data_IF_342448131991
#
_entry.id   IF_342448131991
#
_cell.length_a   1.000
_cell.length_b   1.000
_cell.length_c   1.000
_cell.angle_alpha   90.00
_cell.angle_beta   90.00
_cell.angle_gamma   90.00
#
_symmetry.space_group_name_H-M   'P 1'
#
loop_
_entity.id
_entity.type
_entity.pdbx_description
1 polymer ?
#
# COMPACT_ATOMS: atom_id res chain seq x y z
N UNK A 1 9.22 -10.74 1.24
CA UNK A 1 9.02 -9.69 2.15
C UNK A 1 9.26 -10.71 3.34
N UNK A 2 10.52 -9.53 3.79
CA UNK A 2 11.19 -10.39 5.20
C UNK A 2 10.84 -9.60 6.58
N UNK A 3 10.45 -10.44 7.25
CA UNK A 3 9.61 -9.61 9.07
C UNK A 3 11.11 -8.80 9.00
N UNK A 4 10.89 -8.00 9.31
CA UNK A 4 12.06 -7.33 10.45
C UNK A 4 12.47 -7.87 11.37
N UNK A 5 13.52 -7.46 11.77
CA UNK A 5 14.24 -7.64 13.32
C UNK A 5 13.09 -7.84 14.19
N UNK A 6 12.07 -6.66 14.23
CA UNK A 6 11.55 -6.53 15.01
C UNK A 6 10.14 -7.28 15.19
N UNK A 7 9.74 -8.57 14.26
CA UNK A 7 8.24 -9.42 13.94
C UNK A 7 7.31 -8.95 13.40
N UNK A 8 6.01 -9.04 13.88
CA UNK A 8 5.28 -8.56 13.03
C UNK A 8 4.34 -7.05 13.05
N UNK A 9 4.83 -6.45 13.55
CA UNK A 9 5.29 -5.19 13.55
C UNK A 9 5.98 -4.17 12.77
N UNK A 10 6.92 -4.79 11.95
CA UNK A 10 7.08 -4.27 10.93
C UNK A 10 7.93 -4.63 9.42
N UNK A 11 7.80 -4.29 8.63
CA UNK A 11 8.01 -4.41 7.06
C UNK A 11 8.79 -3.64 6.27
N UNK A 12 9.93 -4.99 5.88
CA UNK A 12 10.79 -4.31 5.61
C UNK A 12 11.16 -4.75 3.60
N UNK A 13 11.37 -3.72 2.93
CA UNK A 13 11.25 -4.10 1.59
C UNK A 13 13.07 -3.35 1.27
N UNK A 14 13.36 -4.31 1.44
CA UNK A 14 15.40 -4.62 0.59
C UNK A 14 15.65 -5.05 -0.85
N UNK A 15 16.58 -3.97 -1.42
CA UNK A 15 17.41 -4.14 -2.74
C UNK A 15 18.36 -3.61 -2.41
N UNK A 16 19.33 -3.77 -3.34
CA UNK A 16 20.97 -3.53 -3.49
C UNK A 16 21.20 -1.79 -3.62
N UNK A 17 19.98 -1.19 -3.97
CA UNK A 17 20.21 0.23 -4.04
C UNK A 17 19.48 1.29 -2.57
N UNK A 18 18.42 0.47 -2.26
CA UNK A 18 17.96 1.32 -1.00
C UNK A 18 16.57 0.35 -0.24
N UNK A 19 16.85 0.66 0.86
CA UNK A 19 15.85 -0.21 1.59
C UNK A 19 15.28 0.90 2.32
N UNK A 20 13.33 0.30 2.05
CA UNK A 20 12.20 1.27 2.53
C UNK A 20 11.72 -0.17 4.07
N UNK A 21 11.12 0.70 5.21
CA UNK A 21 10.89 0.04 6.28
C UNK A 21 9.54 1.04 6.73
N UNK A 22 9.00 0.06 6.81
CA UNK A 22 7.60 0.68 7.70
C UNK A 22 7.19 0.12 9.22
N UNK A 23 7.02 0.64 10.07
CA UNK A 23 6.96 0.13 11.73
C UNK A 23 6.43 1.14 12.41
N UNK A 24 5.46 0.35 13.29
CA UNK A 24 4.90 0.94 14.10
C UNK A 24 5.50 1.53 15.64
N UNK A 25 5.59 3.06 15.11
CA UNK A 25 6.99 4.04 16.26
C UNK A 25 6.63 3.88 17.57
N UNK A 26 5.17 3.40 18.27
CA UNK A 26 5.56 3.73 19.76
C UNK A 26 6.10 2.17 20.15
N UNK A 27 5.78 1.10 19.63
CA UNK A 27 6.09 0.18 20.12
C UNK A 27 7.73 -0.29 19.39
N UNK A 28 8.44 0.48 18.70
CA UNK A 28 9.46 0.58 18.35
C UNK A 28 10.32 1.23 19.34
N UNK A 29 9.86 2.66 20.04
CA UNK A 29 10.54 2.79 21.18
C UNK A 29 10.36 2.64 22.53
N UNK A 30 9.39 1.58 22.34
CA UNK A 30 9.64 0.21 23.65
C UNK A 30 10.54 -0.58 23.71
N UNK A 31 10.75 -1.05 22.58
CA UNK A 31 12.09 -2.07 22.35
C UNK A 31 13.56 -1.15 22.49
N UNK A 32 13.25 0.05 22.04
CA UNK A 32 14.77 0.98 22.45
C UNK A 32 14.96 1.37 24.15
N UNK A 33 14.13 1.56 24.60
CA UNK A 33 14.13 1.83 25.83
C UNK A 33 13.29 2.40 26.87
N UNK A 34 12.68 3.00 25.90
CA UNK A 34 11.43 4.33 26.45
C UNK A 34 10.59 3.55 26.99
N UNK A 35 10.29 4.29 28.51
CA UNK A 35 9.26 3.73 28.97
C UNK A 35 7.56 3.95 28.34
N UNK A 36 7.14 2.77 28.98
CA UNK A 36 5.48 2.71 27.99
C UNK A 36 4.60 3.57 29.24
N UNK A 37 4.97 4.21 30.08
CA UNK A 37 3.97 5.52 30.20
C UNK A 37 4.67 6.34 30.06
N UNK A 38 5.52 6.78 29.16
CA UNK A 38 5.81 8.19 28.86
C UNK A 38 4.76 9.02 28.05
N UNK A 39 4.32 10.12 27.99
CA UNK A 39 3.59 11.14 27.35
C UNK A 39 3.51 10.44 25.94
N UNK A 40 4.42 10.61 25.57
CA UNK A 40 4.79 10.38 24.28
C UNK A 40 4.66 9.26 23.51
N UNK A 41 4.86 8.12 23.82
CA UNK A 41 4.82 6.96 23.45
C UNK A 41 3.36 6.52 23.65
N UNK A 42 3.12 7.36 24.58
CA UNK A 42 1.19 7.01 25.00
C UNK A 42 0.53 7.58 23.54
N UNK A 43 0.58 8.99 23.80
CA UNK A 43 0.37 9.65 22.44
C UNK A 43 0.53 9.02 20.76
N UNK A 44 1.81 8.60 20.79
CA UNK A 44 1.68 7.62 19.57
C UNK A 44 1.36 6.63 19.15
N UNK A 45 0.59 6.16 20.56
CA UNK A 45 -0.19 4.72 20.65
C UNK A 45 -2.06 5.50 20.37
N UNK A 46 -2.26 5.84 20.79
CA UNK A 46 -3.29 6.61 19.99
C UNK A 46 -3.78 7.21 19.32
N UNK A 47 -2.63 7.72 18.47
CA UNK A 47 -3.22 8.12 16.84
C UNK A 47 -2.56 7.50 16.50
N UNK A 48 -1.97 5.82 16.47
CA UNK A 48 -2.08 5.14 15.87
C UNK A 48 -0.40 5.38 14.76
N UNK A 49 0.83 5.92 15.21
CA UNK A 49 1.89 6.62 14.21
C UNK A 49 2.49 5.14 13.85
N UNK A 50 2.72 4.78 12.71
CA UNK A 50 3.44 4.35 11.66
C UNK A 50 4.58 5.33 10.53
N UNK A 51 5.97 4.87 10.98
CA UNK A 51 7.18 5.47 10.34
C UNK A 51 7.26 4.67 9.51
N UNK A 52 7.90 5.58 8.35
CA UNK A 52 8.21 5.03 6.81
C UNK A 52 9.21 5.49 6.52
N UNK A 53 10.50 4.65 6.35
CA UNK A 53 11.98 5.65 6.27
C UNK A 53 12.47 4.54 4.67
N UNK A 54 13.33 5.59 4.43
CA UNK A 54 14.39 5.10 3.33
C UNK A 54 15.06 5.44 3.15
N UNK A 55 15.93 4.18 3.18
CA UNK A 55 17.82 3.95 3.77
C UNK A 55 18.20 3.79 2.12
N UNK A 56 19.31 4.84 2.10
CA UNK A 56 19.64 4.84 0.26
C UNK A 56 21.28 4.15 0.81
N UNK A 57 21.42 3.02 -0.18
CA UNK A 57 22.78 2.92 0.20
C UNK A 57 23.70 3.22 -1.07
N UNK A 58 24.96 3.26 -0.42
CA UNK A 58 26.63 3.42 -1.14
C UNK A 58 25.82 4.21 -2.35
N UNK A 59 25.82 3.00 -3.57
CA UNK A 59 25.39 2.67 -5.13
C UNK A 59 24.45 4.46 -5.66
N UNK A 60 23.48 4.06 -5.08
CA UNK A 60 22.10 5.00 -4.92
C UNK A 60 23.04 6.62 -4.22
N UNK A 61 23.17 6.82 -3.01
CA UNK A 61 23.65 8.34 -2.59
C UNK A 61 24.94 8.58 -3.48
N UNK A 62 25.74 7.45 -3.88
CA UNK A 62 26.66 8.27 -5.05
C UNK A 62 26.30 8.50 -6.88
N UNK A 63 25.39 8.42 -7.23
CA UNK A 63 24.24 8.38 -8.56
C UNK A 63 23.54 9.71 -8.28
N UNK A 64 23.14 9.85 -6.94
CA UNK A 64 22.19 11.36 -6.89
C UNK A 64 23.08 12.49 -6.61
N UNK A 65 24.41 12.05 -5.89
CA UNK A 65 25.24 12.74 -5.59
C UNK A 65 25.46 13.24 -4.00
N UNK A 66 24.78 12.65 -3.30
CA UNK A 66 24.06 12.85 -1.70
C UNK A 66 25.20 12.25 -0.90
N UNK A 67 26.72 12.29 -1.62
CA UNK A 67 28.08 11.37 -0.29
C UNK A 67 28.31 13.10 0.29
N UNK A 68 28.03 14.59 -0.54
CA UNK A 68 28.50 15.68 -0.39
C UNK A 68 26.99 16.43 0.70
N UNK A 69 27.09 16.56 1.79
CA UNK A 69 26.31 17.11 2.64
C UNK A 69 25.98 18.54 2.05
N UNK A 70 26.90 18.96 1.18
CA UNK A 70 26.41 20.77 0.37
C UNK A 70 25.22 20.03 -0.39
N UNK A 71 25.46 19.33 -0.93
CA UNK A 71 24.16 18.72 -2.20
C UNK A 71 22.74 18.16 -1.30
N UNK A 72 22.85 17.90 -0.01
CA UNK A 72 21.82 17.57 0.64
C UNK A 72 20.88 19.01 0.93
N UNK A 73 19.72 18.72 0.11
CA UNK A 73 18.18 19.97 0.42
C UNK A 73 17.24 19.30 0.94
N UNK A 74 16.39 20.31 1.86
CA UNK A 74 15.24 19.61 1.86
C UNK A 74 14.61 19.38 0.70
N UNK A 75 14.21 20.29 -0.31
CA UNK A 75 13.33 19.93 -1.67
C UNK A 75 13.86 18.52 -2.30
N UNK A 76 15.43 18.46 -2.29
CA UNK A 76 15.82 16.88 -2.78
C UNK A 76 15.07 15.78 -1.71
N UNK A 77 15.51 15.69 -0.93
CA UNK A 77 15.37 14.89 0.06
C UNK A 77 13.72 14.40 0.03
N UNK A 78 12.74 15.60 0.03
CA UNK A 78 11.04 15.54 -0.15
C UNK A 78 10.96 15.14 -1.36
N UNK A 79 11.28 15.83 -2.38
CA UNK A 79 11.05 14.57 -3.72
C UNK A 79 11.45 13.06 -4.36
N UNK A 80 12.87 13.00 -3.31
CA UNK A 80 13.15 11.76 -3.39
C UNK A 80 12.10 10.50 -2.44
N UNK A 81 11.76 11.21 -1.26
CA UNK A 81 11.04 10.23 -0.36
C UNK A 81 9.43 10.31 -1.18
N UNK A 82 9.31 11.27 -1.83
CA UNK A 82 7.69 11.11 -2.62
C UNK A 82 7.87 10.34 -3.68
N UNK A 83 8.76 10.57 -4.36
CA UNK A 83 9.63 9.16 -5.34
C UNK A 83 9.36 7.90 -4.81
N UNK A 84 9.85 7.69 -4.13
CA UNK A 84 9.87 6.03 -3.45
C UNK A 84 8.77 5.65 -2.82
N UNK A 85 8.15 6.37 -1.84
CA UNK A 85 6.95 6.14 -1.59
C UNK A 85 5.95 5.95 -3.09
N UNK A 86 5.72 6.62 -3.91
CA UNK A 86 4.58 6.51 -4.68
C UNK A 86 4.06 5.27 -5.16
N UNK A 87 4.96 4.05 -5.37
CA UNK A 87 4.35 2.80 -5.58
C UNK A 87 3.59 1.94 -4.19
N UNK A 88 3.83 2.48 -3.38
CA UNK A 88 2.43 2.20 -2.35
C UNK A 88 1.42 2.86 -2.42
N UNK A 89 1.52 4.23 -2.66
CA UNK A 89 0.37 5.04 -2.95
C UNK A 89 -0.78 4.14 -3.75
N UNK A 90 -0.18 3.25 -5.34
CA UNK A 90 -0.80 3.00 -5.93
C UNK A 90 -1.64 1.38 -5.89
N UNK A 91 -0.68 1.27 -4.57
CA UNK A 91 -1.89 -0.56 -4.79
C UNK A 91 -3.33 -0.34 -3.97
N UNK A 92 -3.50 0.67 -4.24
CA UNK A 92 -5.23 0.25 -3.80
C UNK A 92 -6.31 0.56 -4.95
N UNK A 93 -5.76 0.30 -6.20
CA UNK A 93 -6.39 -0.31 -7.19
C UNK A 93 -6.43 -1.67 -7.46
N UNK A 94 -7.89 -1.89 -6.83
CA UNK A 94 -8.29 -3.14 -7.73
C UNK A 94 -8.01 -3.56 -8.99
N UNK A 95 -7.32 -3.90 -9.67
CA UNK A 95 -6.83 -4.12 -11.11
C UNK A 95 -8.51 -4.60 -11.71
N UNK A 96 -9.36 -5.24 -11.21
CA UNK A 96 -11.13 -5.68 -11.39
C UNK A 96 -11.74 -4.42 -12.43
N UNK A 97 -11.57 -3.35 -11.78
CA UNK A 97 -11.94 -2.19 -12.17
C UNK A 97 -11.21 -1.55 -13.60
N UNK A 98 -9.81 -1.80 -13.89
CA UNK A 98 -8.73 -1.47 -15.08
C UNK A 98 -9.24 -2.66 -16.36
N UNK A 99 -9.46 -3.88 -16.04
CA UNK A 99 -9.90 -4.66 -16.71
C UNK A 99 -11.39 -4.64 -17.16
N UNK A 100 -12.39 -4.78 -16.01
CA UNK A 100 -13.67 -4.18 -16.67
C UNK A 100 -13.87 -2.16 -17.21
N UNK A 101 -12.92 -1.93 -17.27
CA UNK A 101 -12.59 -0.41 -18.38
C UNK A 101 -12.99 -0.75 -19.88
N UNK A 102 -11.65 -2.04 -19.87
CA UNK A 102 -11.10 -2.50 -21.17
C UNK A 102 -12.28 -3.38 -21.90
N UNK A 103 -13.33 -3.52 -21.22
CA UNK A 103 -14.37 -4.14 -21.45
C UNK A 103 -15.26 -3.99 -22.63
N UNK A 104 -16.03 -4.41 -23.61
CA UNK A 104 -17.13 -3.13 -23.92
C UNK A 104 -18.24 -3.33 -23.35
N UNK A 105 -18.82 -2.01 -23.09
CA UNK A 105 -19.96 -1.37 -22.21
C UNK A 105 -21.13 -2.27 -22.07
N UNK A 106 -21.37 -3.22 -23.47
CA UNK A 106 -22.73 -4.32 -23.46
C UNK A 106 -22.33 -5.24 -22.76
N UNK A 107 -20.77 -6.21 -22.63
CA UNK A 107 -20.66 -7.05 -21.72
C UNK A 107 -20.29 -6.80 -20.49
N UNK A 108 -20.15 -5.44 -19.93
CA UNK A 108 -19.60 -4.95 -18.65
C UNK A 108 -20.09 -5.95 -17.65
N UNK A 109 -21.55 -5.79 -17.59
CA UNK A 109 -22.44 -6.44 -16.47
C UNK A 109 -22.08 -7.70 -16.23
N UNK A 110 -21.62 -8.97 -17.51
CA UNK A 110 -21.49 -9.95 -17.69
C UNK A 110 -19.86 -10.07 -17.06
N UNK A 111 -19.21 -9.60 -17.22
CA UNK A 111 -17.75 -9.84 -16.94
C UNK A 111 -17.92 -9.14 -15.43
N UNK A 112 -18.37 -8.34 -15.10
CA UNK A 112 -18.25 -8.16 -13.61
C UNK A 112 -19.08 -9.04 -12.78
N UNK A 113 -19.98 -9.48 -13.23
CA UNK A 113 -20.62 -11.05 -12.67
C UNK A 113 -20.30 -12.30 -12.32
N UNK A 114 -19.41 -12.59 -13.44
CA UNK A 114 -18.70 -13.91 -13.58
C UNK A 114 -17.66 -13.38 -12.81
N UNK A 115 -16.41 -12.08 -12.52
CA UNK A 115 -15.48 -11.51 -11.64
C UNK A 115 -15.53 -11.68 -10.52
N UNK A 116 -16.62 -11.21 -10.20
CA UNK A 116 -17.91 -11.91 -8.88
C UNK A 116 -18.41 -13.21 -8.35
N UNK A 117 -18.21 -14.39 -9.03
CA UNK A 117 -18.27 -15.42 -8.73
C UNK A 117 -19.56 -15.99 -8.70
N UNK A 118 -20.86 -15.11 -9.63
CA UNK A 118 -21.98 -15.45 -10.18
C UNK A 118 -22.36 -16.86 -11.17
N UNK A 119 -22.87 -17.14 -11.08
CA UNK A 119 -23.36 -18.44 -12.18
C UNK A 119 -24.13 -17.58 -13.44
N UNK A 120 -23.16 -17.30 -14.50
CA UNK A 120 -23.93 -17.24 -15.55
C UNK A 120 -24.50 -17.85 -16.64
N UNK A 121 -24.91 -19.09 -15.92
CA UNK A 121 -26.12 -20.14 -16.95
C UNK A 121 -27.60 -19.61 -16.03
N UNK A 122 -27.48 -19.42 -14.79
CA UNK A 122 -28.76 -19.06 -14.35
C UNK A 122 -29.01 -17.85 -14.42
N UNK A 123 -27.92 -16.46 -14.54
CA UNK A 123 -28.26 -14.89 -15.08
C UNK A 123 -28.42 -14.53 -16.18
N UNK A 124 -28.18 -15.64 -17.27
CA UNK A 124 -28.67 -15.35 -18.59
C UNK A 124 -29.61 -16.16 -19.29
N UNK A 125 -30.16 -15.93 -20.16
CA UNK A 125 -30.41 -17.30 -21.82
C UNK A 125 -29.21 -17.60 -22.03
N UNK A 126 -29.14 -18.80 -22.84
CA UNK A 126 -28.17 -19.28 -23.57
C UNK A 126 -27.32 -18.67 -24.66
N UNK A 127 -28.81 -18.13 -25.67
CA UNK A 127 -27.92 -17.21 -26.61
C UNK A 127 -27.30 -15.94 -26.22
N UNK A 128 -28.00 -15.71 -25.40
CA UNK A 128 -27.60 -14.26 -24.45
C UNK A 128 -26.00 -14.41 -24.49
N UNK A 129 -25.79 -15.54 -23.69
CA UNK A 129 -23.96 -16.06 -22.90
C UNK A 129 -23.26 -16.12 -23.85
N UNK A 130 -23.63 -17.07 -24.98
CA UNK A 130 -22.77 -17.01 -26.22
C UNK A 130 -22.21 -16.06 -26.62
N UNK A 131 -23.15 -14.83 -27.21
CA UNK A 131 -22.87 -13.75 -27.70
C UNK A 131 -21.92 -12.78 -26.67
N UNK A 132 -22.23 -12.82 -25.68
CA UNK A 132 -21.75 -12.04 -24.46
C UNK A 132 -20.20 -12.71 -24.28
N UNK A 133 -20.19 -14.06 -24.09
CA UNK A 133 -18.61 -15.09 -24.33
C UNK A 133 -17.61 -14.80 -25.31
N UNK A 134 -18.28 -14.71 -26.55
CA UNK A 134 -17.52 -14.13 -27.37
C UNK A 134 -16.57 -13.00 -27.61
N UNK A 135 -17.37 -12.04 -27.21
CA UNK A 135 -17.16 -10.64 -27.06
C UNK A 135 -15.77 -10.51 -25.37
N UNK A 136 -15.90 -11.06 -25.22
CA UNK A 136 -15.03 -10.97 -23.59
C UNK A 136 -13.95 -12.14 -24.24
N UNK A 137 -13.88 -13.18 -24.45
CA UNK A 137 -12.97 -13.71 -24.85
C UNK A 137 -12.07 -12.99 -25.57
N UNK A 138 -12.31 -12.02 -26.36
CA UNK A 138 -11.20 -10.99 -26.81
C UNK A 138 -10.43 -10.36 -26.15
N UNK A 139 -10.98 -10.09 -24.89
CA UNK A 139 -10.73 -9.33 -23.80
C UNK A 139 -9.60 -10.86 -22.89
N UNK A 140 -9.76 -11.69 -23.10
CA UNK A 140 -9.26 -12.75 -22.13
C UNK A 140 -9.69 -13.58 -21.41
N UNK A 141 -11.33 -12.92 -20.84
CA UNK A 141 -12.17 -13.48 -20.00
C UNK A 141 -13.24 -14.62 -20.89
N UNK A 142 -12.95 -15.64 -19.76
CA UNK A 142 -13.87 -17.02 -20.16
C UNK A 142 -15.04 -17.17 -19.58
N UNK A 143 -16.35 -16.46 -19.45
CA UNK A 143 -17.49 -16.25 -18.63
C UNK A 143 -18.25 -18.04 -18.98
N UNK A 144 -17.70 -18.16 -19.48
CA UNK A 144 -18.52 -19.88 -19.83
C UNK A 144 -18.16 -21.05 -18.48
N UNK A 145 -16.44 -20.66 -18.57
CA UNK A 145 -16.06 -21.30 -17.42
C UNK A 145 -16.43 -20.95 -15.70
N UNK A 146 -16.42 -21.95 -14.98
CA UNK A 146 -17.12 -22.11 -13.47
C UNK A 146 -15.92 -21.40 -12.83
N UNK A 147 -16.44 -19.89 -12.34
CA UNK A 147 -15.39 -19.24 -11.35
C UNK A 147 -15.62 -19.34 -10.11
N UNK A 148 -15.27 -20.40 -9.54
CA UNK A 148 -14.81 -20.68 -8.12
C UNK A 148 -14.64 -20.25 -7.01
N UNK A 149 -15.48 -18.83 -7.13
CA UNK A 149 -15.20 -17.82 -5.62
C UNK A 149 -16.03 -18.09 -4.97
N UNK A 150 -15.44 -18.35 -3.73
CA UNK A 150 -16.07 -18.10 -2.65
C UNK A 150 -16.18 -16.92 -1.99
N UNK A 151 -17.55 -15.83 -2.11
CA UNK A 151 -17.42 -14.46 -1.43
C UNK A 151 -17.15 -14.59 -0.22
N UNK A 152 -16.06 -14.13 0.52
CA UNK A 152 -15.59 -13.84 1.86
C UNK A 152 -15.83 -12.44 2.04
N UNK A 153 -16.80 -11.89 2.75
CA UNK A 153 -17.30 -10.86 3.21
C UNK A 153 -15.88 -10.24 3.93
N UNK A 154 -15.26 -9.01 3.21
CA UNK A 154 -14.42 -8.90 3.63
C UNK A 154 -14.55 -7.56 3.73
N UNK A 155 -15.37 -7.26 5.73
CA UNK A 155 -15.05 -5.83 6.57
C UNK A 155 -13.70 -4.94 6.11
N UNK A 156 -13.51 -4.41 4.86
CA UNK A 156 -12.95 -2.93 4.12
C UNK A 156 -12.90 -2.40 5.26
N UNK A 157 -11.72 -1.97 5.79
CA UNK A 157 -11.53 -0.84 6.95
C UNK A 157 -10.48 -0.34 5.96
N UNK A 158 -11.57 1.25 5.36
CA UNK A 158 -10.57 2.44 5.31
C UNK A 158 -10.17 2.82 6.17
N UNK A 159 -8.21 3.02 6.36
CA UNK A 159 -7.47 3.96 7.16
C UNK A 159 -7.15 4.66 5.97
N UNK A 160 -7.37 6.16 6.64
CA UNK A 160 -6.77 7.68 6.42
C UNK A 160 -5.40 7.68 6.64
N UNK A 161 -4.51 7.68 6.34
CA UNK A 161 -3.26 8.28 6.38
C UNK A 161 -2.84 9.67 6.29
N UNK A 162 -2.57 10.63 7.30
CA UNK A 162 -2.06 11.75 7.16
C UNK A 162 -1.01 11.81 7.34
N UNK A 163 -0.03 12.48 6.90
CA UNK A 163 1.18 13.57 7.16
C UNK A 163 0.92 13.57 9.07
N UNK A 164 2.15 12.97 10.04
CA UNK A 164 1.62 13.72 11.38
C UNK A 164 2.50 14.94 11.46
N UNK A 165 1.45 15.69 12.51
CA UNK A 165 2.16 17.24 13.16
C UNK A 165 2.57 16.75 14.68
N UNK A 166 3.43 17.71 14.40
CA UNK A 166 4.55 17.69 16.07
C UNK A 166 3.26 18.11 16.98
N UNK A 167 2.88 17.58 18.20
CA UNK A 167 1.88 18.10 18.78
C UNK A 167 2.40 18.93 19.94
N UNK A 168 1.79 19.94 20.25
CA UNK A 168 1.65 21.38 20.51
C UNK A 168 2.83 22.01 22.24
N UNK A 169 2.30 19.98 22.40
CA UNK A 169 3.40 19.90 24.12
C UNK A 169 4.46 19.47 23.71
N UNK A 170 4.98 18.79 22.72
CA UNK A 170 6.33 18.33 22.46
C UNK A 170 7.18 19.25 21.67
N UNK A 171 8.20 19.96 22.87
CA UNK A 171 9.39 20.47 22.28
C UNK A 171 10.48 19.35 22.15
N UNK A 172 11.24 19.67 21.17
CA UNK A 172 12.79 19.22 20.53
C UNK A 172 14.04 19.40 22.10
N UNK A 173 13.93 21.04 22.14
CA UNK A 173 14.83 22.01 22.47
C UNK A 173 14.73 21.70 24.15
N UNK A 174 13.68 21.53 24.64
CA UNK A 174 13.56 20.86 26.40
C UNK A 174 13.76 19.92 26.58
N UNK A 175 14.14 18.45 25.27
CA UNK A 175 13.93 17.09 26.33
C UNK A 175 15.59 17.24 25.94
N UNK A 176 16.48 18.02 25.09
CA UNK A 176 17.64 17.67 24.70
C UNK A 176 18.84 18.26 26.05
N UNK A 177 18.40 18.70 26.50
CA UNK A 177 18.76 19.80 28.13
C UNK A 177 18.88 18.81 29.12
#
# INVERSE_FOLDING_TARGET
MKRGQSGDESVWWANTRHMLKAYIKHLEMIKHGADSNDELVSWLKDQGVVRVEIELKKRLLSELGLNDLANITDAKLEGLYEQQIEPFKRADRSCDEDILDAVPQKSRVYAAAWLAGQDMRAMASQATLYRHAKVLRECGIDILAPRNIERFPVKVRFIELEPLAVPDWYDLEARAA
#
